data_IF_118088205129
#
_entry.id   IF_118088205129
#
_cell.length_a   1.000
_cell.length_b   1.000
_cell.length_c   1.000
_cell.angle_alpha   90.00
_cell.angle_beta   90.00
_cell.angle_gamma   90.00
#
_symmetry.space_group_name_H-M   'P 1'
#
loop_
_entity.id
_entity.type
_entity.pdbx_description
1 polymer ?
#
# COMPACT_ATOMS: atom_id res chain seq x y z
N UNK A 1 -6.13 -17.14 -6.82
CA UNK A 1 -5.50 -17.07 -4.97
C UNK A 1 -4.48 -17.29 -5.35
N UNK A 2 -3.09 -16.74 -5.01
CA UNK A 2 -2.31 -17.17 -4.23
C UNK A 2 -2.18 -18.71 -3.27
N UNK A 3 -1.02 -19.51 -3.99
CA UNK A 3 -0.99 -20.91 -3.16
C UNK A 3 0.30 -21.86 -3.35
N UNK A 4 0.49 -21.71 -2.24
CA UNK A 4 1.96 -22.72 -2.31
C UNK A 4 1.85 -23.76 -1.50
N UNK A 5 2.48 -25.43 -1.75
CA UNK A 5 2.90 -26.37 -1.31
C UNK A 5 4.41 -26.34 -1.19
N UNK A 6 4.92 -26.91 0.25
CA UNK A 6 6.15 -26.92 0.75
C UNK A 6 7.03 -25.87 -0.11
N UNK A 7 6.40 -24.38 0.07
CA UNK A 7 7.20 -23.24 -0.27
C UNK A 7 7.59 -23.17 -2.31
N UNK A 8 6.74 -24.03 -2.73
CA UNK A 8 6.72 -23.64 -4.22
C UNK A 8 5.27 -23.78 -4.72
N UNK A 9 4.99 -22.11 -5.41
CA UNK A 9 3.51 -22.10 -6.01
C UNK A 9 3.42 -20.19 -6.52
N UNK A 10 2.55 -20.04 -5.98
CA UNK A 10 2.68 -18.59 -5.64
C UNK A 10 2.43 -17.94 -4.33
N UNK A 11 3.14 -16.31 -4.68
CA UNK A 11 2.57 -15.68 -3.06
C UNK A 11 2.31 -14.68 -3.62
N UNK A 12 2.06 -13.66 -2.70
CA UNK A 12 1.93 -12.12 -2.67
C UNK A 12 3.11 -11.64 -2.01
N UNK A 13 3.82 -10.98 -2.90
CA UNK A 13 5.07 -10.16 -2.14
C UNK A 13 4.58 -8.63 -1.97
N UNK A 14 4.37 -8.11 -0.78
CA UNK A 14 4.16 -6.71 -0.20
C UNK A 14 4.93 -5.86 -0.43
N UNK A 15 4.71 -4.84 -1.08
CA UNK A 15 5.93 -4.02 -1.56
C UNK A 15 6.21 -2.97 -1.21
N UNK A 16 4.78 -1.81 -1.17
CA UNK A 16 4.54 -0.61 -0.65
C UNK A 16 3.07 -0.10 -0.44
N UNK A 17 2.93 1.26 0.38
CA UNK A 17 1.86 1.63 0.97
C UNK A 17 0.95 1.44 1.65
N UNK A 18 2.10 0.24 2.72
CA UNK A 18 0.94 -0.54 4.15
C UNK A 18 0.22 0.57 4.78
N UNK A 19 -1.03 -0.17 4.46
CA UNK A 19 -1.90 1.17 5.84
C UNK A 19 -3.17 0.49 6.17
N UNK A 20 -3.13 0.03 7.51
CA UNK A 20 -4.90 -0.71 8.29
C UNK A 20 -5.54 0.45 8.77
N UNK A 21 -6.29 -0.04 8.64
CA UNK A 21 -7.57 0.61 8.54
C UNK A 21 -8.65 -0.17 9.60
N UNK A 22 -8.75 0.81 10.69
CA UNK A 22 -9.90 0.67 11.66
C UNK A 22 -11.10 0.70 10.77
N UNK A 23 -12.17 -0.09 11.13
CA UNK A 23 -13.47 0.12 10.63
C UNK A 23 -14.63 -0.24 11.92
N UNK A 24 -15.80 0.42 12.11
CA UNK A 24 -16.42 0.48 12.99
C UNK A 24 -16.82 -0.78 13.00
N UNK A 25 -16.87 -1.76 14.01
CA UNK A 25 -17.31 -3.16 14.34
C UNK A 25 -16.46 -4.26 13.40
N UNK A 26 -15.27 -4.04 13.17
CA UNK A 26 -14.66 -4.85 12.24
C UNK A 26 -12.94 -5.19 12.81
N UNK A 27 -12.49 -6.10 12.36
CA UNK A 27 -11.26 -6.20 12.77
C UNK A 27 -10.24 -4.74 11.74
N UNK A 28 -9.13 -4.77 12.17
CA UNK A 28 -8.05 -3.95 11.14
C UNK A 28 -8.34 -4.73 9.83
N UNK A 29 -8.35 -4.03 8.63
CA UNK A 29 -8.17 -4.06 7.03
C UNK A 29 -6.84 -3.74 7.28
N UNK A 30 -5.73 -4.40 6.16
CA UNK A 30 -4.56 -3.87 5.25
C UNK A 30 -4.82 -3.75 4.77
N UNK A 31 -4.05 -2.69 3.73
CA UNK A 31 -3.90 -2.28 2.41
C UNK A 31 -3.11 -2.08 1.94
N UNK A 32 -2.45 -2.69 0.65
CA UNK A 32 -0.90 -2.47 0.30
C UNK A 32 -0.60 -2.37 -0.92
N UNK A 33 0.45 -2.39 -2.07
CA UNK A 33 0.66 -2.67 -3.34
C UNK A 33 1.41 -3.85 -3.12
N UNK A 34 1.38 -4.86 -4.27
CA UNK A 34 2.12 -5.90 -3.71
C UNK A 34 2.16 -6.75 -5.34
N UNK A 35 3.22 -7.84 -5.68
CA UNK A 35 3.23 -8.31 -6.82
C UNK A 35 3.16 -9.59 -6.69
N UNK A 36 2.60 -10.33 -7.33
CA UNK A 36 1.74 -12.01 -7.34
C UNK A 36 3.53 -12.35 -8.07
N UNK A 37 3.82 -13.19 -7.48
CA UNK A 37 4.99 -14.02 -7.81
C UNK A 37 4.73 -15.22 -8.08
N UNK A 38 5.44 -16.18 -8.80
CA UNK A 38 6.14 -17.25 -8.24
C UNK A 38 7.49 -17.20 -7.62
N UNK A 39 6.90 -18.42 -6.66
CA UNK A 39 7.82 -18.46 -5.29
C UNK A 39 8.72 -19.96 -5.35
N UNK A 40 9.61 -20.06 -4.75
CA UNK A 40 10.18 -21.50 -4.30
C UNK A 40 11.19 -21.08 -3.22
N UNK A 41 10.86 -22.14 -2.17
CA UNK A 41 11.64 -22.00 -0.74
C UNK A 41 10.64 -20.59 -0.17
N UNK A 42 9.59 -20.56 -0.53
CA UNK A 42 8.82 -18.82 -0.17
C UNK A 42 10.20 -17.66 -0.86
N UNK A 43 10.74 -17.76 -1.35
CA UNK A 43 11.40 -16.39 -2.18
C UNK A 43 11.25 -15.93 -3.33
N UNK A 44 10.20 -14.81 -3.59
CA UNK A 44 10.15 -14.99 -5.32
C UNK A 44 10.72 -14.90 -5.91
N UNK A 45 10.71 -15.31 -7.23
CA UNK A 45 11.41 -15.73 -8.25
C UNK A 45 10.87 -14.89 -9.50
N UNK A 46 9.86 -15.06 -9.89
CA UNK A 46 9.35 -14.77 -10.99
C UNK A 46 8.01 -13.98 -11.08
N UNK A 47 8.43 -12.47 -10.95
CA UNK A 47 6.81 -11.59 -11.26
C UNK A 47 5.69 -11.69 -11.95
N UNK A 48 4.60 -11.80 -11.63
CA UNK A 48 3.72 -12.25 -12.24
C UNK A 48 2.64 -11.04 -12.84
N UNK A 49 2.06 -10.24 -11.62
CA UNK A 49 1.07 -9.04 -12.02
C UNK A 49 1.44 -8.04 -10.53
N UNK A 50 0.61 -7.03 -10.87
CA UNK A 50 1.12 -5.90 -9.86
C UNK A 50 -0.49 -5.87 -9.28
N UNK A 51 -0.36 -5.93 -7.84
CA UNK A 51 -2.36 -5.61 -7.65
C UNK A 51 -2.05 -4.60 -6.17
N UNK A 52 -3.03 -4.31 -6.10
CA UNK A 52 -3.38 -3.36 -4.53
C UNK A 52 -4.52 -4.61 -3.93
N UNK A 53 -3.82 -5.26 -3.08
CA UNK A 53 -4.75 -5.37 -1.62
C UNK A 53 -5.13 -5.08 -0.81
N UNK A 54 -6.75 -5.37 -0.28
CA UNK A 54 -7.10 -4.30 0.68
C UNK A 54 -8.03 -5.55 0.93
N UNK A 55 -8.64 -4.96 2.28
CA UNK A 55 -9.72 -5.76 3.29
C UNK A 55 -9.60 -7.15 3.92
N UNK A 56 -8.32 -7.12 3.71
CA UNK A 56 -7.61 -8.33 4.70
C UNK A 56 -7.75 -8.24 6.11
N UNK A 57 -8.14 -9.28 6.35
CA UNK A 57 -8.50 -9.39 7.76
C UNK A 57 -7.10 -9.66 9.25
N UNK A 58 -7.16 -8.90 9.74
CA UNK A 58 -6.09 -9.03 10.86
C UNK A 58 -5.53 -10.32 11.32
N UNK A 59 -6.76 -11.27 11.66
CA UNK A 59 -6.85 -12.27 12.29
C UNK A 59 -6.64 -13.68 11.50
N UNK A 60 -5.95 -13.29 10.64
CA UNK A 60 -5.65 -14.87 9.67
C UNK A 60 -6.11 -15.60 9.23
N UNK A 61 -7.65 -16.18 9.58
CA UNK A 61 -8.50 -17.02 9.48
C UNK A 61 -8.52 -17.18 7.84
N UNK A 62 -8.50 -16.33 7.25
CA UNK A 62 -8.83 -16.71 6.06
C UNK A 62 -8.13 -16.01 4.56
N UNK A 63 -7.79 -16.54 3.21
CA UNK A 63 -7.43 -15.40 2.29
C UNK A 63 -9.04 -14.24 1.74
N UNK A 64 -9.60 -14.13 2.74
CA UNK A 64 -10.89 -12.86 2.31
C UNK A 64 -10.25 -11.80 2.64
N UNK A 65 -9.49 -11.42 0.83
CA UNK A 65 -9.02 -10.04 0.89
C UNK A 65 -9.24 -9.85 -0.60
N UNK A 66 -9.51 -8.63 -1.31
CA UNK A 66 -9.89 -8.14 -2.65
C UNK A 66 -8.70 -7.57 -3.14
N UNK A 67 -8.46 -7.78 -4.64
CA UNK A 67 -7.81 -7.32 -5.23
C UNK A 67 -8.39 -6.53 -6.48
N UNK A 68 -7.51 -5.55 -6.81
CA UNK A 68 -7.52 -4.40 -7.94
C UNK A 68 -6.08 -4.52 -8.52
N UNK A 69 -6.62 -4.63 -9.83
CA UNK A 69 -5.31 -5.02 -10.70
C UNK A 69 -4.31 -3.73 -10.86
N UNK A 70 -3.39 -3.00 -10.48
CA UNK A 70 -2.28 -1.54 -10.74
C UNK A 70 -1.72 -2.42 -11.40
N UNK A 71 -1.08 -1.06 -12.68
CA UNK A 71 0.36 -0.47 -13.59
C UNK A 71 1.27 -1.43 -13.05
N UNK A 72 1.66 -2.33 -14.03
CA UNK A 72 2.99 -2.62 -13.19
C UNK A 72 4.27 -1.82 -13.27
N UNK A 73 5.11 -2.18 -12.43
CA UNK A 73 6.37 -1.03 -12.88
C UNK A 73 7.56 -1.56 -11.77
N UNK A 74 8.96 -1.46 -12.25
CA UNK A 74 10.04 -2.27 -12.19
C UNK A 74 10.16 -1.76 -10.65
N UNK A 75 10.00 -0.57 -10.52
CA UNK A 75 10.18 0.22 -8.83
C UNK A 75 9.58 -0.82 -7.77
N UNK A 76 8.18 -0.71 -8.15
CA UNK A 76 7.18 -1.71 -7.66
C UNK A 76 7.81 -3.22 -7.22
N UNK A 77 8.28 -3.91 -8.37
CA UNK A 77 9.03 -5.09 -8.55
C UNK A 77 10.00 -5.55 -7.63
N UNK A 78 11.28 -4.34 -7.75
CA UNK A 78 12.40 -4.04 -6.92
C UNK A 78 12.21 -4.13 -5.94
N UNK A 79 11.40 -3.35 -5.16
CA UNK A 79 10.91 -3.21 -3.61
C UNK A 79 10.17 -4.47 -3.40
N UNK A 80 9.11 -5.21 -3.36
CA UNK A 80 8.76 -6.49 -3.37
C UNK A 80 9.85 -7.39 -3.14
N UNK A 81 10.70 -7.64 -4.40
CA UNK A 81 11.78 -8.30 -4.19
C UNK A 81 12.71 -8.14 -2.78
N UNK A 82 13.28 -7.17 -3.21
CA UNK A 82 14.40 -6.31 -1.56
C UNK A 82 13.72 -6.89 -0.36
N UNK A 83 12.57 -6.18 -0.23
CA UNK A 83 11.81 -6.48 1.19
C UNK A 83 11.56 -7.86 1.22
N UNK A 84 10.99 -8.77 0.63
CA UNK A 84 11.38 -10.14 0.77
C UNK A 84 12.81 -10.97 1.15
N UNK A 85 14.12 -10.53 -0.10
CA UNK A 85 14.90 -11.01 -0.16
C UNK A 85 16.30 -10.54 1.46
N UNK A 86 15.53 -9.63 1.93
CA UNK A 86 16.67 -8.75 3.34
C UNK A 86 15.91 -10.43 4.44
N UNK A 87 14.86 -10.82 4.39
CA UNK A 87 14.37 -12.22 5.23
C UNK A 87 16.15 -12.66 5.06
N UNK A 88 16.29 -13.06 4.33
CA UNK A 88 17.66 -13.89 4.02
C UNK A 88 19.17 -13.85 4.86
N UNK A 89 19.65 -12.35 4.44
CA UNK A 89 21.09 -12.37 5.37
C UNK A 89 20.22 -12.47 6.79
N UNK A 90 19.06 -11.74 7.09
CA UNK A 90 18.90 -11.72 8.25
C UNK A 90 18.59 -12.90 9.30
N UNK A 91 17.59 -13.82 8.77
CA UNK A 91 17.74 -15.53 9.17
C UNK A 91 18.89 -16.04 9.23
N UNK A 92 20.17 -16.04 8.17
CA UNK A 92 21.21 -16.65 8.11
C UNK A 92 22.86 -16.22 9.34
N UNK A 93 22.24 -14.40 9.67
CA UNK A 93 22.95 -14.25 10.87
C UNK A 93 21.98 -14.32 12.14
N UNK A 94 20.72 -14.66 12.27
CA UNK A 94 20.07 -15.11 13.36
C UNK A 94 20.26 -16.37 13.62
N UNK A 95 20.32 -17.10 13.00
CA UNK A 95 20.78 -18.80 12.97
C UNK A 95 22.15 -18.84 13.37
N UNK A 96 23.43 -18.42 12.62
CA UNK A 96 24.78 -18.18 12.85
C UNK A 96 24.78 -17.65 14.29
N UNK A 97 23.88 -16.70 14.99
CA UNK A 97 24.06 -16.18 16.25
C UNK A 97 23.48 -17.30 17.48
N UNK A 98 22.33 -17.85 17.12
CA UNK A 98 21.81 -18.92 17.84
C UNK A 98 22.71 -20.57 18.14
N UNK A 99 23.34 -20.78 16.90
CA UNK A 99 24.90 -21.63 16.56
C UNK A 99 25.82 -21.18 17.46
N UNK A 100 26.50 -19.86 17.91
CA UNK A 100 27.53 -19.22 18.31
C UNK A 100 27.40 -19.22 19.85
N UNK A 101 26.07 -19.24 20.19
CA UNK A 101 25.09 -18.83 21.69
C UNK A 101 25.38 -20.39 22.09
N UNK A 102 25.23 -21.14 21.42
CA UNK A 102 25.34 -22.67 21.98
C UNK A 102 26.79 -22.91 22.39
N UNK A 103 27.46 -22.63 21.33
CA UNK A 103 29.05 -22.70 21.02
C UNK A 103 29.58 -22.42 22.92
N UNK A 104 29.36 -20.92 23.35
CA UNK A 104 29.26 -20.57 24.04
C UNK A 104 28.65 -21.09 25.39
N UNK A 105 27.52 -21.06 25.49
CA UNK A 105 26.99 -21.86 26.53
C UNK A 105 27.45 -23.31 27.25
N UNK A 106 28.22 -24.15 26.03
CA UNK A 106 28.43 -25.40 26.05
C UNK A 106 30.07 -25.86 26.59
N UNK A 107 30.72 -24.12 26.28
CA UNK A 107 32.38 -24.43 26.99
C UNK A 107 32.91 -24.87 25.77
N UNK A 108 32.48 -24.76 24.70
CA UNK A 108 33.19 -25.62 23.20
C UNK A 108 34.01 -24.19 22.52
N UNK A 109 34.38 -23.04 22.92
CA UNK A 109 34.74 -21.82 22.52
C UNK A 109 34.45 -20.72 22.68
N UNK A 110 35.22 -19.55 23.18
CA UNK A 110 35.43 -18.19 23.10
C UNK A 110 34.28 -17.49 22.20
N UNK A 111 33.93 -16.41 22.33
CA UNK A 111 32.99 -15.68 21.51
C UNK A 111 33.90 -15.46 20.20
N UNK A 112 33.59 -15.73 18.86
CA UNK A 112 34.55 -15.48 18.00
C UNK A 112 34.42 -13.79 17.24
N UNK A 113 35.39 -13.01 17.27
CA UNK A 113 35.13 -11.88 16.77
C UNK A 113 34.75 -11.78 15.57
N UNK A 114 35.35 -12.28 14.50
CA UNK A 114 35.19 -12.35 12.68
C UNK A 114 33.15 -12.83 12.94
N UNK A 115 32.99 -13.63 13.37
CA UNK A 115 31.66 -14.33 13.95
C UNK A 115 30.65 -13.27 13.79
N UNK A 116 31.05 -12.66 15.42
CA UNK A 116 30.18 -11.91 15.74
C UNK A 116 29.87 -10.43 14.79
N UNK A 117 31.00 -10.16 14.19
CA UNK A 117 31.11 -9.29 12.88
C UNK A 117 29.60 -9.27 11.61
N UNK A 118 30.50 -10.49 11.26
CA UNK A 118 29.54 -11.11 10.01
C UNK A 118 27.88 -11.43 10.42
N UNK A 119 27.21 -11.92 11.59
CA UNK A 119 26.36 -12.14 12.04
C UNK A 119 25.99 -10.14 12.36
N UNK A 120 26.39 -9.65 12.89
CA UNK A 120 25.98 -8.22 13.15
C UNK A 120 26.16 -7.16 11.91
N UNK A 121 27.01 -7.78 11.05
CA UNK A 121 26.93 -7.34 9.19
C UNK A 121 25.77 -7.54 8.01
N UNK A 122 25.13 -8.86 8.98
CA UNK A 122 24.35 -9.60 7.68
C UNK A 122 22.86 -8.83 8.44
N UNK A 123 22.71 -9.11 10.25
CA UNK A 123 21.44 -8.42 10.53
C UNK A 123 21.24 -6.79 10.24
N UNK A 124 22.65 -6.10 10.36
CA UNK A 124 22.45 -4.53 10.32
C UNK A 124 22.33 -4.47 9.26
N UNK A 125 22.75 -5.19 7.82
CA UNK A 125 22.11 -4.62 6.57
C UNK A 125 20.72 -4.67 6.08
N UNK A 126 19.90 -6.21 7.03
CA UNK A 126 18.67 -6.23 6.42
C UNK A 126 17.80 -4.88 6.71
N UNK A 127 18.53 -4.89 8.28
CA UNK A 127 17.27 -3.75 9.27
C UNK A 127 17.58 -2.30 8.37
N UNK A 128 18.41 -1.82 7.94
CA UNK A 128 18.60 -0.93 7.59
C UNK A 128 18.26 -0.59 6.11
N UNK A 129 18.15 -2.01 5.50
CA UNK A 129 17.77 -2.56 4.33
C UNK A 129 16.27 -1.97 4.40
N UNK A 130 15.48 -2.65 5.00
CA UNK A 130 13.68 -2.10 5.73
C UNK A 130 13.79 -1.12 5.62
N UNK A 131 14.77 -0.14 6.65
CA UNK A 131 14.61 1.26 7.26
C UNK A 131 14.55 1.98 6.00
N UNK A 132 15.36 1.81 4.89
CA UNK A 132 15.17 2.82 3.62
C UNK A 132 13.93 2.26 3.05
N UNK A 133 13.68 1.18 3.03
CA UNK A 133 12.33 0.91 2.15
C UNK A 133 11.41 1.45 3.06
N UNK A 134 11.29 1.92 4.55
CA UNK A 134 10.35 2.53 4.99
C UNK A 134 9.93 3.98 4.49
N UNK A 135 11.28 4.76 4.71
CA UNK A 135 11.41 5.86 4.40
C UNK A 135 10.82 6.14 3.29
N UNK A 136 11.12 5.40 2.01
CA UNK A 136 10.85 6.13 1.00
C UNK A 136 9.91 5.57 0.22
N UNK A 137 9.26 4.84 1.29
CA UNK A 137 7.55 4.78 1.10
C UNK A 137 6.76 5.49 2.26
N UNK A 138 7.40 6.46 2.88
CA UNK A 138 6.62 7.51 3.38
C UNK A 138 5.60 8.47 2.48
N UNK A 139 6.04 8.93 1.39
CA UNK A 139 5.28 9.60 0.28
C UNK A 139 3.56 8.78 0.29
N UNK A 140 4.24 7.91 -0.06
CA UNK A 140 2.99 7.14 -0.99
C UNK A 140 1.95 6.44 0.37
N UNK A 141 2.24 6.09 1.50
CA UNK A 141 1.87 5.78 2.62
C UNK A 141 0.79 7.47 3.35
N UNK A 142 1.29 8.54 3.44
CA UNK A 142 0.75 9.81 3.42
C UNK A 142 -0.52 9.88 2.46
N UNK A 143 0.17 10.03 0.74
CA UNK A 143 -0.98 9.93 0.08
C UNK A 143 -2.22 8.74 -0.14
N UNK A 144 -2.08 7.52 0.56
CA UNK A 144 -3.07 7.21 1.08
C UNK A 144 -3.82 7.19 2.38
N UNK A 145 -2.84 7.35 3.25
CA UNK A 145 -3.58 8.43 4.34
C UNK A 145 -4.52 9.35 4.33
N UNK A 146 -4.09 10.38 3.35
CA UNK A 146 -4.92 11.15 3.04
C UNK A 146 -6.09 10.85 2.31
N UNK A 147 -6.36 10.17 1.06
CA UNK A 147 -7.06 9.53 0.70
C UNK A 147 -8.38 8.81 1.04
N UNK A 148 -7.41 7.95 2.25
CA UNK A 148 -9.03 7.40 3.15
C UNK A 148 -8.96 5.95 2.37
N UNK A 149 -10.35 4.97 3.06
CA UNK A 149 -10.68 4.27 2.76
C UNK A 149 -11.73 4.31 2.03
N UNK A 150 -11.69 3.63 0.76
CA UNK A 150 -12.53 3.77 -0.35
C UNK A 150 -13.18 2.38 -0.35
N UNK A 151 -13.91 2.03 -1.91
CA UNK A 151 -14.75 0.82 -2.27
C UNK A 151 -13.36 -0.01 -2.64
N UNK A 152 -12.14 0.83 -3.75
CA UNK A 152 -11.20 0.06 -3.47
C UNK A 152 -10.03 -0.09 -2.60
N UNK A 153 -10.39 0.04 -1.47
CA UNK A 153 -9.48 0.19 -0.50
C UNK A 153 -8.94 1.89 -0.70
N UNK A 154 -7.72 1.57 -0.28
CA UNK A 154 -6.91 3.43 -0.47
C UNK A 154 -5.81 2.96 -1.46
N UNK A 155 -6.18 2.59 -2.76
CA UNK A 155 -5.45 2.05 -3.98
C UNK A 155 -4.79 3.24 -4.23
N UNK A 156 -4.33 4.04 -5.24
CA UNK A 156 -3.69 5.04 -5.75
C UNK A 156 -4.22 4.86 -6.98
N UNK A 157 -5.21 5.67 -7.40
CA UNK A 157 -5.55 6.04 -9.25
C UNK A 157 -4.39 6.64 -10.20
N UNK A 158 -3.22 6.73 -9.98
CA UNK A 158 -2.52 7.16 -10.46
C UNK A 158 -2.27 5.69 -10.71
N UNK A 159 -2.19 4.55 -10.25
CA UNK A 159 -1.44 3.34 -10.43
C UNK A 159 -2.30 2.28 -10.97
N UNK A 160 -3.70 2.89 -10.84
CA UNK A 160 -4.79 1.67 -12.09
C UNK A 160 -4.71 1.58 -13.44
N UNK A 161 -4.94 0.40 -13.74
CA UNK A 161 -4.78 0.00 -15.12
C UNK A 161 -6.25 0.74 -15.81
N UNK A 162 -6.18 0.77 -17.23
CA UNK A 162 -6.95 1.52 -18.12
C UNK A 162 -8.23 0.81 -17.87
N UNK A 163 -8.27 -0.02 -17.49
CA UNK A 163 -9.91 -0.88 -17.42
C UNK A 163 -10.59 -0.33 -16.83
N UNK A 164 -9.81 -0.21 -15.58
CA UNK A 164 -10.59 0.60 -14.00
C UNK A 164 -10.76 1.65 -14.48
N UNK A 165 -10.13 2.72 -14.92
CA UNK A 165 -10.15 4.10 -15.02
C UNK A 165 -10.51 4.27 -16.56
N UNK A 166 -11.48 3.56 -17.09
CA UNK A 166 -12.28 3.32 -18.35
C UNK A 166 -13.28 3.27 -17.55
N UNK A 167 -13.69 2.63 -16.46
CA UNK A 167 -14.96 2.73 -15.64
C UNK A 167 -15.18 3.89 -14.64
N UNK A 168 -14.84 4.41 -14.40
CA UNK A 168 -14.42 6.08 -13.80
C UNK A 168 -15.79 7.21 -14.32
N UNK A 169 -16.42 7.41 -13.49
CA UNK A 169 -17.49 8.34 -13.62
C UNK A 169 -16.89 9.85 -14.25
N UNK A 170 -17.60 10.72 -15.40
CA UNK A 170 -16.64 11.80 -15.52
C UNK A 170 -16.71 12.60 -14.54
N UNK A 171 -15.18 13.82 -14.50
CA UNK A 171 -15.40 14.68 -13.14
C UNK A 171 -16.30 15.45 -13.10
N UNK A 172 -17.33 15.84 -13.82
CA UNK A 172 -18.20 16.22 -13.23
C UNK A 172 -19.51 15.80 -12.90
N UNK A 173 -19.78 14.26 -12.62
CA UNK A 173 -19.96 13.10 -11.63
C UNK A 173 -19.49 13.15 -10.63
N UNK A 174 -18.21 12.92 -10.42
CA UNK A 174 -17.48 12.31 -9.10
C UNK A 174 -17.06 13.49 -8.82
N UNK A 175 -16.45 14.82 -8.92
CA UNK A 175 -15.98 15.79 -8.33
C UNK A 175 -16.98 17.05 -8.48
N UNK A 176 -17.81 17.30 -9.45
CA UNK A 176 -18.32 18.71 -9.47
C UNK A 176 -17.95 19.51 -10.37
N UNK A 177 -16.98 19.28 -11.30
CA UNK A 177 -16.23 19.98 -11.99
C UNK A 177 -15.88 19.83 -13.43
N UNK A 178 -15.31 20.50 -14.28
CA UNK A 178 -15.40 19.89 -15.52
C UNK A 178 -14.14 19.37 -15.97
N UNK A 179 -13.28 19.03 -15.10
CA UNK A 179 -12.17 18.61 -15.03
C UNK A 179 -11.59 18.15 -13.48
N UNK A 180 -10.69 17.06 -13.00
CA UNK A 180 -9.97 16.94 -12.31
C UNK A 180 -9.27 17.94 -11.74
N UNK A 181 -8.43 18.33 -12.40
CA UNK A 181 -7.34 19.52 -12.35
C UNK A 181 -8.50 20.44 -11.50
N UNK A 182 -9.58 20.99 -12.15
CA UNK A 182 -10.43 22.12 -12.06
C UNK A 182 -10.71 21.59 -10.53
N UNK A 183 -11.35 21.15 -10.30
CA UNK A 183 -11.99 20.59 -8.78
C UNK A 183 -10.94 20.81 -7.30
N UNK A 184 -9.83 20.91 -7.82
CA UNK A 184 -8.87 20.45 -6.83
C UNK A 184 -8.64 21.77 -5.65
N UNK A 185 -8.69 23.31 -6.60
CA UNK A 185 -8.68 24.23 -5.43
C UNK A 185 -9.91 24.37 -4.64
N UNK A 186 -10.93 24.12 -5.56
CA UNK A 186 -12.01 24.45 -5.08
C UNK A 186 -12.25 23.21 -3.51
N UNK A 187 -11.82 22.07 -3.72
CA UNK A 187 -11.81 21.20 -2.88
C UNK A 187 -11.06 21.19 -1.80
N UNK A 188 -10.02 21.85 -1.53
CA UNK A 188 -8.75 22.49 -0.95
C UNK A 188 -9.32 23.47 -0.07
N UNK A 189 -9.95 24.85 -0.81
CA UNK A 189 -10.78 25.86 0.06
C UNK A 189 -11.83 25.19 0.99
N UNK A 190 -12.56 24.08 0.52
CA UNK A 190 -13.68 23.80 1.40
C UNK A 190 -13.42 22.82 2.43
N UNK A 191 -11.82 22.86 2.61
CA UNK A 191 -11.16 21.82 3.72
C UNK A 191 -11.06 20.27 3.49
N UNK A 192 -11.62 19.61 2.17
CA UNK A 192 -12.47 18.57 1.69
C UNK A 192 -11.07 17.71 1.08
N UNK A 193 -9.40 17.68 2.24
CA UNK A 193 -8.43 17.81 1.19
C UNK A 193 -8.15 15.76 1.17
N UNK A 194 -9.34 14.80 1.51
CA UNK A 194 -9.40 13.78 0.72
C UNK A 194 -9.64 13.49 -0.38
N UNK A 195 -10.51 14.31 -0.95
CA UNK A 195 -11.09 14.31 -2.47
C UNK A 195 -10.66 15.22 -3.14
N UNK A 196 -9.81 16.56 -2.64
CA UNK A 196 -8.56 16.95 -3.53
C UNK A 196 -7.66 16.06 -3.69
N UNK A 197 -6.97 15.22 -2.91
CA UNK A 197 -5.83 14.13 -2.76
C UNK A 197 -6.47 13.37 -4.00
N UNK A 198 -7.65 12.43 -4.15
CA UNK A 198 -8.19 12.12 -5.15
C UNK A 198 -8.33 12.00 -6.34
N UNK A 199 -8.49 13.78 -6.51
CA UNK A 199 -8.42 14.53 -7.79
C UNK A 199 -7.52 14.46 -8.38
N UNK A 200 -6.14 15.04 -7.25
CA UNK A 200 -5.29 15.25 -7.60
C UNK A 200 -4.65 13.68 -8.87
N UNK A 201 -5.00 12.53 -7.95
CA UNK A 201 -4.41 11.36 -8.55
C UNK A 201 -4.79 11.25 -9.53
N UNK A 202 -6.31 10.96 -9.81
CA UNK A 202 -7.21 10.56 -10.89
C UNK A 202 -6.42 12.02 -12.28
N UNK A 203 -6.36 13.12 -11.77
CA UNK A 203 -5.55 13.90 -12.99
C UNK A 203 -4.18 13.25 -13.71
N UNK A 204 -3.18 12.90 -12.61
CA UNK A 204 -2.07 12.06 -12.69
C UNK A 204 -2.55 10.79 -13.63
N UNK A 205 -3.65 9.97 -13.43
CA UNK A 205 -3.72 9.23 -14.10
C UNK A 205 -4.88 9.41 -15.93
N UNK A 206 -5.55 9.94 -15.42
CA UNK A 206 -6.60 10.38 -17.13
C UNK A 206 -6.00 11.65 -17.46
N UNK A 207 -5.51 12.94 -17.04
CA UNK A 207 -5.59 14.13 -17.57
C UNK A 207 -4.06 14.30 -17.81
N UNK A 208 -3.12 14.92 -16.79
CA UNK A 208 -1.98 15.40 -17.45
C UNK A 208 -0.80 15.25 -15.98
N UNK A 209 0.43 13.75 -16.05
CA UNK A 209 0.85 13.56 -15.59
C UNK A 209 1.67 13.85 -14.85
N UNK A 210 2.35 15.25 -15.31
CA UNK A 210 3.14 16.18 -14.61
C UNK A 210 2.32 17.30 -13.60
N UNK A 211 1.39 17.81 -14.27
CA UNK A 211 0.28 18.71 -13.05
C UNK A 211 -0.09 18.25 -12.38
N UNK A 212 -0.50 16.62 -12.40
CA UNK A 212 -1.22 16.14 -11.11
C UNK A 212 -0.36 16.08 -9.84
N UNK A 213 1.14 15.55 -10.31
CA UNK A 213 2.24 15.43 -9.28
C UNK A 213 2.43 16.38 -8.76
N UNK A 214 2.66 17.72 -9.59
CA UNK A 214 2.99 19.23 -8.92
C UNK A 214 1.23 19.86 -7.83
N UNK A 215 0.29 19.03 -8.21
CA UNK A 215 -0.87 19.06 -7.17
C UNK A 215 -0.81 18.48 -6.51
N UNK A 216 -0.71 17.04 -6.42
CA UNK A 216 -0.44 16.60 -5.22
C UNK A 216 1.03 16.61 -4.28
N UNK A 217 1.60 16.96 -4.51
CA UNK A 217 2.93 18.05 -3.97
C UNK A 217 2.48 19.26 -3.24
N UNK A 218 1.52 20.09 -3.87
CA UNK A 218 0.84 20.99 -3.09
C UNK A 218 0.36 20.60 -1.88
N UNK A 219 -0.28 19.99 -2.12
CA UNK A 219 -1.60 18.92 -1.03
C UNK A 219 -0.92 18.24 0.24
N UNK A 220 0.20 17.74 -0.31
CA UNK A 220 1.14 17.29 0.53
C UNK A 220 1.97 18.46 1.37
N UNK A 221 2.29 19.79 0.78
CA UNK A 221 2.92 20.44 1.63
C UNK A 221 2.08 21.59 2.11
N UNK A 222 0.59 21.35 2.27
CA UNK A 222 0.03 22.30 2.72
C UNK A 222 -0.06 22.33 4.40
N UNK A 223 0.57 23.57 5.36
CA UNK A 223 0.48 23.10 6.53
C UNK A 223 -0.66 22.78 6.99
N UNK A 224 -2.21 22.68 6.97
CA UNK A 224 -2.67 22.08 7.39
C UNK A 224 -3.15 20.55 7.23
N UNK A 225 -2.65 19.77 6.29
CA UNK A 225 -2.79 19.12 5.89
C UNK A 225 -0.80 17.73 6.37
N UNK A 226 -0.15 18.78 6.40
CA UNK A 226 0.70 17.82 7.67
C UNK A 226 -0.08 17.96 8.70
N UNK A 227 -0.65 18.88 10.21
CA UNK A 227 -0.68 19.05 10.67
C UNK A 227 -1.59 17.50 11.29
N UNK A 228 -2.87 17.66 10.39
CA UNK A 228 -3.64 16.75 10.42
C UNK A 228 -2.88 15.39 9.88
N UNK A 229 -1.81 14.95 9.09
CA UNK A 229 -1.06 13.85 9.06
C UNK A 229 -0.53 13.68 10.27
N UNK A 230 0.09 14.51 11.05
CA UNK A 230 1.02 14.23 12.29
C UNK A 230 0.15 14.09 13.36
N UNK A 231 -1.55 14.31 13.24
CA UNK A 231 -2.27 13.64 14.64
C UNK A 231 -2.78 12.38 13.93
N UNK A 232 -3.31 12.04 12.68
CA UNK A 232 -3.71 10.91 11.81
C UNK A 232 -2.48 9.90 12.30
N UNK A 233 -1.20 10.35 12.13
CA UNK A 233 0.04 9.13 12.61
C UNK A 233 -0.11 8.50 13.55
N UNK A 234 -0.74 9.74 15.17
CA UNK A 234 -0.71 9.11 15.84
C UNK A 234 -1.98 7.91 16.52
N UNK A 235 -3.46 8.82 16.04
CA UNK A 235 -4.17 8.10 16.25
C UNK A 235 -5.14 7.73 14.70
N UNK A 236 -5.13 7.01 14.02
CA UNK A 236 -5.99 6.66 12.67
C UNK A 236 -7.51 6.82 12.60
N UNK A 237 -7.98 6.77 13.98
CA UNK A 237 -9.48 6.93 14.30
C UNK A 237 -10.05 8.57 13.63
N UNK A 238 -8.93 9.58 14.22
CA UNK A 238 -9.23 10.83 14.00
C UNK A 238 -9.13 10.88 11.87
N UNK A 239 -9.20 10.13 11.80
CA UNK A 239 -8.58 10.05 9.82
C UNK A 239 -10.16 10.72 9.43
N UNK A 240 -11.44 10.52 9.72
CA UNK A 240 -12.70 11.01 9.66
C UNK A 240 -12.68 12.21 9.49
N UNK A 241 -12.37 13.42 10.60
CA UNK A 241 -12.34 14.52 11.27
C UNK A 241 -11.63 15.16 10.99
N UNK A 242 -10.30 14.92 9.67
CA UNK A 242 -9.64 15.33 8.99
C UNK A 242 -10.02 15.92 7.56
N UNK A 243 -9.81 14.40 7.13
CA UNK A 243 -9.76 14.19 5.41
C UNK A 243 -11.43 13.82 5.21
N UNK A 244 -12.34 13.63 5.50
CA UNK A 244 -13.73 12.81 5.15
C UNK A 244 -14.33 14.24 4.59
N UNK A 245 -14.11 15.45 4.87
CA UNK A 245 -14.37 16.44 5.15
C UNK A 245 -15.71 16.61 5.34
N UNK A 246 -16.26 18.23 5.83
CA UNK A 246 -17.99 18.27 6.51
C UNK A 246 -18.95 16.85 5.92
N UNK A 247 -19.55 16.39 6.58
CA UNK A 247 -20.89 15.76 6.03
C UNK A 247 -21.51 16.60 4.97
N UNK A 248 -21.65 16.02 3.75
CA UNK A 248 -22.21 15.99 2.45
C UNK A 248 -23.63 16.56 3.58
N UNK A 249 -24.07 17.65 3.25
CA UNK A 249 -25.69 18.25 3.99
C UNK A 249 -26.43 17.91 2.82
N UNK A 250 -26.60 16.46 3.26
CA UNK A 250 -27.80 15.63 2.30
C UNK A 250 -28.03 16.80 1.18
N UNK A 251 -27.69 16.54 0.08
CA UNK A 251 -28.02 16.76 -1.49
C UNK A 251 -28.84 15.91 -1.83
N UNK A 252 -30.20 15.82 -1.80
CA UNK A 252 -31.40 14.85 -1.54
C UNK A 252 -31.01 13.71 -2.32
N UNK A 253 -31.29 12.41 -1.80
CA UNK A 253 -30.31 10.74 -2.07
C UNK A 253 -31.58 10.47 -3.26
N UNK A 254 -31.76 11.04 -4.65
CA UNK A 254 -32.46 10.78 -5.97
C UNK A 254 -31.53 10.51 -6.77
N UNK A 255 -30.31 9.90 -6.93
CA UNK A 255 -29.15 9.90 -8.04
C UNK A 255 -27.50 9.09 -7.47
N UNK A 256 -28.33 8.34 -6.45
CA UNK A 256 -27.02 7.35 -6.34
C UNK A 256 -27.15 6.35 -8.00
N UNK A 257 -25.94 6.56 -8.29
CA UNK A 257 -25.54 6.03 -9.85
C UNK A 257 -24.89 3.63 -9.34
N UNK A 258 -25.81 3.11 -9.93
CA UNK A 258 -25.85 2.09 -9.88
C UNK A 258 -24.23 1.59 -9.30
N UNK A 259 -24.62 0.31 -8.10
CA UNK A 259 -23.41 -0.37 -7.53
C UNK A 259 -22.10 -0.96 -8.98
N UNK A 260 -20.84 -0.54 -8.66
CA UNK A 260 -19.91 -1.21 -9.31
C UNK A 260 -20.53 -2.63 -9.56
N UNK A 261 -20.54 -3.19 -10.71
CA UNK A 261 -20.70 -4.84 -10.84
C UNK A 261 -19.36 -5.35 -10.04
N UNK A 262 -19.89 -6.44 -9.06
CA UNK A 262 -18.75 -7.17 -8.36
C UNK A 262 -18.24 -7.97 -9.23
N UNK A 263 -17.18 -7.93 -9.23
CA UNK A 263 -16.25 -8.50 -10.57
C UNK A 263 -16.17 -9.79 -9.62
N UNK A 264 -17.20 -10.54 -9.65
CA UNK A 264 -17.23 -11.63 -8.83
C UNK A 264 -15.52 -12.28 -9.46
N UNK A 265 -14.77 -13.12 -8.60
CA UNK A 265 -13.91 -14.01 -9.50
C UNK A 265 -13.79 -14.97 -9.83
N UNK A 266 -15.01 -15.14 -10.76
CA UNK A 266 -15.28 -16.27 -11.55
C UNK A 266 -14.47 -16.32 -12.88
N UNK A 267 -13.52 -17.57 -12.92
CA UNK A 267 -13.21 -18.18 -14.19
C UNK A 267 -12.90 -17.33 -15.37
N UNK A 268 -11.61 -16.85 -14.94
CA UNK A 268 -10.45 -16.68 -16.11
C UNK A 268 -10.04 -18.02 -16.88
N UNK A 269 -10.72 -18.83 -17.56
CA UNK A 269 -9.98 -19.77 -18.21
C UNK A 269 -9.07 -19.22 -19.00
N UNK A 270 -7.55 -19.74 -18.98
CA UNK A 270 -6.64 -19.48 -19.49
C UNK A 270 -6.44 -20.78 -20.40
N UNK A 271 -6.90 -20.33 -21.85
CA UNK A 271 -5.99 -20.90 -23.24
C UNK A 271 -4.21 -21.18 -22.81
#
# INVERSE_FOLDING_TARGET
MPYTINGFGTTICAARGQMSWHKKGSFEATDYDAIECVCALYLPLIPFRAIHVFGKSSQGTGYNYHQVPIQWSWGLVLRAFIARWLWVPFAIGAFLGVFQGFDIMEGKGGAKPELIATIAGLIGFSLLGWWLLKITDRRNRDLRRIMGPSEVGSSDPATWNNTLLDSLPDPQQLVGATSFEAAISRLKSEGHFGRAMLAARLCVATEDRVRGEELTNEILRDPEVRDALAEVHQDPKLWPQYFAGPPEQNVSASSAPHRAPSVEAGDIEWN
#
